data_IF_096536222490
#
_entry.id   IF_096536222490
#
_cell.length_a   1.000
_cell.length_b   1.000
_cell.length_c   1.000
_cell.angle_alpha   90.00
_cell.angle_beta   90.00
_cell.angle_gamma   90.00
#
_symmetry.space_group_name_H-M   'P 1'
#
loop_
_entity.id
_entity.type
_entity.pdbx_description
1 polymer ?
#
# COMPACT_ATOMS: atom_id res chain seq x y z
N UNK A 1 -0.93 -11.42 -17.50
CA UNK A 1 -1.95 -10.89 -16.17
C UNK A 1 -3.62 -11.08 -16.30
N UNK A 2 -3.97 -11.92 -15.04
CA UNK A 2 -5.40 -12.35 -16.13
C UNK A 2 -6.46 -11.57 -15.73
N UNK A 3 -6.56 -10.22 -15.29
CA UNK A 3 -7.51 -9.04 -15.91
C UNK A 3 -7.95 -8.71 -17.30
N UNK A 4 -6.34 -8.24 -17.52
CA UNK A 4 -6.97 -7.57 -18.90
C UNK A 4 -6.36 -8.73 -20.46
N UNK A 5 -6.01 -9.95 -19.97
CA UNK A 5 -4.88 -11.17 -20.71
C UNK A 5 -3.71 -10.28 -21.79
N UNK A 6 -3.25 -9.70 -20.91
CA UNK A 6 -1.65 -9.28 -21.22
C UNK A 6 -0.84 -10.08 -20.73
N UNK A 7 0.72 -10.18 -22.00
CA UNK A 7 1.38 -10.82 -21.30
C UNK A 7 2.54 -10.15 -20.63
N UNK A 8 3.06 -10.51 -19.57
CA UNK A 8 3.61 -10.18 -18.55
C UNK A 8 5.52 -10.69 -18.36
N UNK A 9 6.08 -9.83 -18.93
CA UNK A 9 7.51 -10.55 -18.23
C UNK A 9 7.91 -10.20 -16.92
N UNK A 10 7.88 -11.51 -15.94
CA UNK A 10 8.17 -11.03 -14.97
C UNK A 10 9.74 -11.43 -14.56
N UNK A 11 10.77 -11.22 -13.43
CA UNK A 11 12.30 -11.59 -13.56
C UNK A 11 12.74 -11.63 -12.10
N UNK A 12 13.57 -12.62 -11.61
CA UNK A 12 13.68 -12.25 -10.14
C UNK A 12 15.59 -12.51 -10.38
N UNK A 13 15.89 -11.21 -9.89
CA UNK A 13 17.14 -10.93 -9.57
C UNK A 13 17.81 -11.77 -8.62
N UNK A 14 18.75 -12.54 -9.09
CA UNK A 14 19.72 -13.30 -8.24
C UNK A 14 20.59 -12.47 -7.61
N UNK A 15 20.88 -11.66 -7.68
CA UNK A 15 21.61 -10.89 -6.52
C UNK A 15 21.38 -10.29 -5.52
N UNK A 16 19.76 -9.51 -5.44
CA UNK A 16 19.14 -9.22 -4.98
C UNK A 16 17.79 -9.99 -4.35
N UNK A 17 17.60 -10.64 -4.93
CA UNK A 17 16.06 -11.31 -4.60
C UNK A 17 14.97 -10.72 -5.30
N UNK A 18 15.03 -9.31 -5.50
CA UNK A 18 13.76 -8.59 -6.37
C UNK A 18 13.39 -8.68 -7.29
N UNK A 19 11.46 -8.75 -6.81
CA UNK A 19 10.97 -9.58 -8.46
C UNK A 19 10.55 -8.63 -8.87
N UNK A 20 10.47 -8.28 -10.64
CA UNK A 20 9.97 -7.08 -11.35
C UNK A 20 9.58 -7.29 -12.64
N UNK A 21 8.49 -6.67 -12.87
CA UNK A 21 8.68 -6.66 -14.40
C UNK A 21 9.78 -6.37 -15.68
N UNK A 22 10.10 -6.85 -16.76
CA UNK A 22 11.22 -6.44 -17.32
C UNK A 22 10.60 -6.08 -18.74
N UNK A 23 10.86 -5.26 -19.34
CA UNK A 23 11.18 -3.91 -19.21
C UNK A 23 11.00 -3.40 -18.04
N UNK A 24 11.28 -3.16 -16.73
CA UNK A 24 11.06 -2.10 -16.06
C UNK A 24 10.39 -0.53 -16.66
N UNK A 25 8.86 -0.19 -16.72
CA UNK A 25 8.58 0.81 -17.33
C UNK A 25 8.76 1.84 -16.95
N UNK A 26 9.07 3.14 -17.49
CA UNK A 26 9.66 4.61 -17.20
C UNK A 26 8.61 5.58 -16.22
N UNK A 27 9.19 6.11 -15.79
CA UNK A 27 8.30 7.10 -15.03
C UNK A 27 6.96 7.43 -15.77
N UNK A 28 7.29 8.36 -16.69
CA UNK A 28 6.37 8.89 -18.30
C UNK A 28 5.09 7.93 -18.32
N UNK A 29 5.47 6.38 -18.67
CA UNK A 29 4.71 5.62 -19.12
C UNK A 29 3.83 4.83 -18.03
N UNK A 30 4.88 5.23 -16.72
CA UNK A 30 3.81 4.89 -15.51
C UNK A 30 2.59 5.60 -15.32
N UNK A 31 3.36 7.44 -15.05
CA UNK A 31 2.10 8.55 -15.48
C UNK A 31 1.11 8.46 -15.81
N UNK A 32 1.49 8.25 -17.27
CA UNK A 32 0.72 8.18 -18.25
C UNK A 32 -1.04 6.89 -18.07
N UNK A 33 -0.25 6.24 -18.20
CA UNK A 33 -1.10 4.80 -17.13
C UNK A 33 -1.74 4.87 -16.11
N UNK A 34 -1.45 5.78 -15.13
CA UNK A 34 -1.83 6.35 -13.85
C UNK A 34 -2.99 7.18 -13.99
N UNK A 35 -2.64 8.10 -14.94
CA UNK A 35 -3.43 9.26 -15.28
C UNK A 35 -4.83 9.05 -15.83
N UNK A 36 -4.51 8.05 -16.93
CA UNK A 36 -5.81 7.68 -18.14
C UNK A 36 -6.27 6.52 -17.83
N UNK A 37 -5.29 4.93 -17.40
CA UNK A 37 -5.96 3.82 -17.69
C UNK A 37 -6.50 3.35 -16.88
N UNK A 38 -5.26 3.12 -15.50
CA UNK A 38 -5.74 2.51 -14.76
C UNK A 38 -6.93 2.41 -13.77
N UNK A 39 -7.69 3.09 -13.72
CA UNK A 39 -8.84 2.91 -12.83
C UNK A 39 -9.95 2.99 -13.63
N UNK A 40 -9.75 2.92 -15.44
CA UNK A 40 -11.00 2.30 -16.00
C UNK A 40 -10.28 0.79 -15.88
N UNK A 41 -9.56 -0.07 -16.23
CA UNK A 41 -9.04 -1.38 -16.41
C UNK A 41 -9.06 -1.95 -14.99
N UNK A 42 -9.17 -1.55 -14.04
CA UNK A 42 -9.06 -2.19 -12.63
C UNK A 42 -10.16 -2.06 -11.85
N UNK A 43 -11.44 -0.74 -12.19
CA UNK A 43 -12.32 -0.32 -11.29
C UNK A 43 -13.20 -0.09 -11.92
N UNK A 44 -13.18 0.82 -12.93
CA UNK A 44 -14.31 0.74 -14.10
C UNK A 44 -15.39 1.86 -13.55
N UNK A 45 -14.47 2.69 -12.59
CA UNK A 45 -14.97 3.99 -12.30
C UNK A 45 -14.33 5.18 -11.90
N UNK A 46 -14.38 6.02 -11.46
CA UNK A 46 -13.81 7.64 -11.26
C UNK A 46 -13.84 8.40 -9.53
N UNK A 47 -14.80 7.54 -9.33
CA UNK A 47 -15.21 7.58 -7.89
C UNK A 47 -14.76 6.31 -6.85
N UNK A 48 -14.52 6.25 -5.53
CA UNK A 48 -14.59 4.75 -5.04
C UNK A 48 -16.21 4.65 -4.74
N UNK A 49 -16.38 3.42 -5.09
CA UNK A 49 -17.52 2.92 -4.83
C UNK A 49 -17.64 2.69 -3.12
N UNK A 50 -18.90 2.96 -2.52
CA UNK A 50 -19.36 2.90 -1.16
C UNK A 50 -19.10 1.61 -0.50
N UNK A 51 -18.70 0.43 -0.96
CA UNK A 51 -18.26 -0.84 -0.38
C UNK A 51 -16.39 -0.28 -0.64
N UNK A 52 -16.05 0.06 -1.42
CA UNK A 52 -14.45 0.59 -0.97
C UNK A 52 -14.55 1.70 0.01
N UNK A 53 -14.92 2.27 -0.14
CA UNK A 53 -14.91 3.19 1.19
C UNK A 53 -15.09 2.43 2.48
N UNK A 54 -15.97 1.30 2.40
CA UNK A 54 -16.22 0.76 3.99
C UNK A 54 -15.00 -0.62 4.31
N UNK A 55 -14.52 -0.70 3.29
CA UNK A 55 -13.32 -1.73 3.45
C UNK A 55 -11.95 -0.88 3.27
N UNK A 56 -11.93 0.15 2.43
CA UNK A 56 -10.61 1.24 3.14
C UNK A 56 -10.57 2.18 4.57
N UNK A 57 -12.11 2.09 5.28
CA UNK A 57 -12.08 2.47 6.78
C UNK A 57 -11.78 1.28 6.89
N UNK A 58 -11.77 0.32 7.14
CA UNK A 58 -11.70 -0.77 8.37
C UNK A 58 -10.03 -0.83 7.99
N UNK A 59 -9.57 -1.00 6.95
CA UNK A 59 -7.87 -0.86 7.15
C UNK A 59 -7.46 0.04 7.95
N UNK A 60 -8.31 1.11 7.50
CA UNK A 60 -7.46 2.38 7.98
C UNK A 60 -7.19 2.29 9.09
N UNK A 61 -8.67 1.68 9.75
CA UNK A 61 -8.55 2.03 11.43
C UNK A 61 -7.62 0.96 12.18
N UNK A 62 -7.41 -0.40 11.51
CA UNK A 62 -6.72 -1.18 11.74
C UNK A 62 -4.87 -0.73 11.41
N UNK A 63 -4.31 0.24 10.23
CA UNK A 63 -3.42 0.87 10.24
C UNK A 63 -3.05 1.71 11.68
N UNK A 64 -3.57 2.97 11.74
CA UNK A 64 -4.19 3.58 13.25
C UNK A 64 -3.66 3.29 14.36
N UNK A 65 -4.49 2.20 14.72
CA UNK A 65 -3.91 0.80 15.70
C UNK A 65 -2.54 0.66 15.65
N UNK A 66 -2.31 0.53 15.00
CA UNK A 66 -1.19 -0.71 14.42
C UNK A 66 0.17 0.60 14.92
N UNK A 67 -0.09 1.89 14.39
CA UNK A 67 0.60 3.28 14.81
C UNK A 67 0.72 3.61 16.28
N UNK A 68 -0.64 3.19 17.02
CA UNK A 68 -0.83 4.11 18.28
C UNK A 68 -0.08 3.35 19.26
N UNK A 69 -0.43 1.61 18.71
CA UNK A 69 0.01 0.59 19.61
C UNK A 69 1.54 0.62 20.07
N UNK A 70 2.28 1.47 18.98
CA UNK A 70 3.93 1.66 18.96
C UNK A 70 4.07 2.80 19.41
N UNK A 71 3.31 3.95 20.45
CA UNK A 71 3.15 5.08 20.83
C UNK A 71 3.45 6.48 19.83
N UNK A 72 3.11 6.14 18.34
CA UNK A 72 3.17 7.10 17.37
C UNK A 72 1.32 7.43 17.31
N UNK A 73 1.03 8.22 18.23
CA UNK A 73 -0.44 8.85 18.20
C UNK A 73 -0.78 10.35 18.03
N UNK A 74 -0.09 10.90 17.26
CA UNK A 74 0.06 12.47 17.01
C UNK A 74 0.87 12.97 15.96
N UNK A 75 1.56 14.34 15.48
CA UNK A 75 2.06 14.73 14.37
C UNK A 75 1.35 15.13 13.16
N UNK A 76 2.39 15.81 12.30
CA UNK A 76 1.95 15.75 11.17
C UNK A 76 2.43 15.09 10.44
N UNK A 77 1.47 14.22 9.70
CA UNK A 77 0.47 13.01 8.75
C UNK A 77 0.83 13.39 7.52
N UNK A 78 1.74 12.63 6.76
CA UNK A 78 1.64 12.83 5.25
C UNK A 78 1.16 11.17 4.31
N UNK A 79 0.04 10.70 3.76
CA UNK A 79 -0.45 9.96 3.37
C UNK A 79 -0.11 9.82 1.65
N UNK A 80 0.77 8.96 1.05
CA UNK A 80 1.40 9.19 -0.04
C UNK A 80 0.74 8.20 -0.83
N UNK A 81 -0.49 8.49 -2.00
CA UNK A 81 -0.91 7.50 -2.78
C UNK A 81 -2.09 7.58 -1.73
N UNK A 82 -2.56 8.26 -1.24
CA UNK A 82 -4.04 8.80 -0.50
C UNK A 82 -5.14 7.90 -0.63
N UNK A 83 -5.50 8.11 -2.13
CA UNK A 83 -6.45 7.41 -2.99
C UNK A 83 -8.02 8.40 -2.58
N UNK A 84 -8.89 7.30 -2.41
CA UNK A 84 -9.96 7.99 -1.74
C UNK A 84 -10.20 9.10 -0.47
N UNK A 85 -9.13 9.24 0.13
CA UNK A 85 -8.82 10.01 1.27
C UNK A 85 -9.62 9.32 2.77
N UNK A 86 -9.63 7.78 2.67
CA UNK A 86 -10.44 6.81 3.77
C UNK A 86 -9.54 7.29 4.90
N UNK A 87 -7.97 6.78 4.62
CA UNK A 87 -7.17 6.81 5.66
C UNK A 87 -6.66 8.16 6.33
N UNK A 88 -6.43 9.46 5.22
CA UNK A 88 -5.84 10.43 5.28
C UNK A 88 -7.24 10.99 6.68
N UNK A 89 -8.54 10.88 6.31
CA UNK A 89 -9.57 10.99 7.09
C UNK A 89 -9.66 11.16 8.39
N UNK A 90 -9.87 9.28 8.76
CA UNK A 90 -9.42 8.75 9.70
C UNK A 90 -8.29 9.20 10.58
N UNK A 91 -7.30 9.65 10.25
CA UNK A 91 -5.81 9.82 10.85
C UNK A 91 -6.65 10.61 11.20
N UNK A 92 -6.90 11.97 10.69
CA UNK A 92 -7.15 13.37 11.19
C UNK A 92 -8.40 13.72 12.14
N UNK A 93 -9.01 12.23 12.31
CA UNK A 93 -10.25 12.53 13.22
C UNK A 93 -9.54 11.36 14.75
N UNK A 94 -8.48 10.97 14.38
CA UNK A 94 -8.11 10.24 15.47
C UNK A 94 -6.80 10.63 15.95
N UNK A 95 -6.11 11.81 15.32
CA UNK A 95 -4.92 12.39 16.55
C UNK A 95 -3.99 12.84 15.58
N UNK A 96 -3.76 13.00 14.12
CA UNK A 96 -3.34 13.59 13.90
C UNK A 96 -3.39 14.80 12.91
N UNK A 97 -2.52 15.73 12.48
CA UNK A 97 -2.51 16.45 11.57
C UNK A 97 -2.34 16.07 9.96
N UNK A 98 -3.14 15.07 9.28
CA UNK A 98 -3.00 14.57 8.43
C UNK A 98 -3.11 15.56 7.15
N UNK A 99 -2.24 15.21 5.80
CA UNK A 99 -2.80 15.73 4.65
C UNK A 99 -1.96 14.62 3.53
N UNK A 100 -2.75 14.71 2.58
CA UNK A 100 -2.21 13.48 1.44
C UNK A 100 -2.15 13.88 0.18
N UNK A 101 -1.33 13.34 -0.52
CA UNK A 101 -1.20 13.25 -1.95
C UNK A 101 -1.60 12.46 -2.91
N UNK A 102 -2.36 12.70 -4.21
CA UNK A 102 -2.86 11.16 -4.69
C UNK A 102 -3.02 12.04 -6.26
N UNK A 103 -2.21 11.40 -7.23
CA UNK A 103 -2.24 12.01 -8.50
C UNK A 103 -3.57 11.87 -9.23
N UNK A 104 -3.82 10.92 -8.98
CA UNK A 104 -5.34 10.93 -9.91
C UNK A 104 -6.52 11.88 -9.50
N UNK A 105 -7.02 12.60 -10.64
CA UNK A 105 -7.40 14.20 -10.09
C UNK A 105 -9.21 13.88 -9.38
N UNK A 106 -9.53 12.48 -9.99
CA UNK A 106 -10.99 12.35 -9.99
C UNK A 106 -10.96 12.10 -8.23
N UNK A 107 -10.37 11.30 -8.08
CA UNK A 107 -10.02 10.69 -6.44
C UNK A 107 -9.65 11.53 -5.05
N UNK A 108 -8.57 12.42 -5.21
CA UNK A 108 -8.51 13.68 -4.75
C UNK A 108 -9.34 14.46 -4.76
N UNK A 109 -10.22 14.96 -5.54
CA UNK A 109 -11.42 15.99 -5.87
C UNK A 109 -12.62 15.69 -5.24
N UNK A 110 -12.59 13.95 -5.12
CA UNK A 110 -13.75 13.17 -4.15
C UNK A 110 -13.37 13.53 -2.96
N UNK A 111 -11.98 13.04 -2.37
CA UNK A 111 -11.76 13.16 -1.20
C UNK A 111 -11.57 14.38 0.10
N UNK A 112 -11.61 15.78 -0.87
CA UNK A 112 -12.09 16.58 -0.49
C UNK A 112 -13.05 17.46 -0.49
N UNK A 113 -13.75 17.03 -1.48
CA UNK A 113 -15.54 17.13 -1.78
C UNK A 113 -15.88 16.48 -0.64
N UNK A 114 -15.69 14.91 -0.12
CA UNK A 114 -16.53 14.27 0.00
C UNK A 114 -16.37 14.00 2.08
N UNK A 115 -15.00 14.78 2.24
CA UNK A 115 -14.50 14.64 3.78
C UNK A 115 -14.16 15.86 4.23
N UNK A 116 -14.07 17.00 3.29
CA UNK A 116 -13.41 18.23 3.74
C UNK A 116 -11.53 18.33 4.14
N UNK A 117 -10.90 17.41 3.56
CA UNK A 117 -9.57 17.11 3.85
C UNK A 117 -8.57 17.75 3.09
N UNK A 118 -7.74 18.15 3.71
CA UNK A 118 -6.27 18.29 2.89
C UNK A 118 -6.07 17.26 1.98
N UNK A 119 -6.11 17.26 0.48
CA UNK A 119 -5.41 16.37 -0.22
C UNK A 119 -5.22 17.04 -1.52
N UNK A 120 -3.76 16.98 -1.80
CA UNK A 120 -3.27 17.60 -3.25
C UNK A 120 -3.39 16.72 -4.26
N UNK A 121 -3.48 17.17 -5.58
CA UNK A 121 -3.37 16.18 -6.43
C UNK A 121 -1.81 16.72 -7.22
N UNK A 122 -1.26 15.60 -7.07
CA UNK A 122 0.22 15.32 -7.56
C UNK A 122 0.94 14.24 -7.17
N UNK A 123 2.60 14.34 -7.26
CA UNK A 123 3.37 13.19 -7.09
C UNK A 123 3.88 13.34 -5.73
N UNK A 124 4.55 12.40 -5.57
CA UNK A 124 5.24 12.54 -4.06
C UNK A 124 6.78 14.18 -4.38
N UNK A 125 7.49 13.88 -5.12
CA UNK A 125 8.02 15.28 -5.59
C UNK A 125 7.28 15.97 -5.45
N UNK A 126 5.96 16.43 -5.73
CA UNK A 126 5.30 17.97 -5.45
C UNK A 126 5.20 18.13 -3.84
N UNK A 127 5.61 17.10 -3.08
CA UNK A 127 4.97 17.46 -1.58
C UNK A 127 6.27 18.22 -0.91
N UNK A 128 6.44 19.53 -0.31
CA UNK A 128 7.06 20.65 0.62
C UNK A 128 6.37 20.44 2.13
N UNK A 129 7.86 20.26 2.56
CA UNK A 129 7.75 20.58 4.02
C UNK A 129 8.53 19.14 5.05
N UNK A 130 7.83 19.12 6.00
CA UNK A 130 8.33 18.05 7.09
C UNK A 130 7.61 17.54 7.82
N UNK A 131 7.12 16.04 8.09
CA UNK A 131 5.84 15.31 8.55
C UNK A 131 6.97 14.42 9.80
N UNK A 132 6.04 14.19 10.37
CA UNK A 132 6.86 13.01 11.63
C UNK A 132 6.08 11.95 11.40
N UNK A 133 5.56 11.82 10.78
CA UNK A 133 4.41 10.45 9.98
C UNK A 133 4.20 10.41 8.83
N UNK A 134 5.02 9.34 7.82
CA UNK A 134 4.77 9.47 6.49
C UNK A 134 4.34 7.95 5.94
N UNK A 135 3.13 7.74 5.57
CA UNK A 135 2.59 6.27 5.35
C UNK A 135 2.50 6.51 3.63
N UNK A 136 2.72 4.77 3.18
CA UNK A 136 2.49 4.69 1.84
C UNK A 136 1.99 3.40 1.73
N UNK A 137 0.42 3.38 1.03
CA UNK A 137 -0.08 2.01 1.09
C UNK A 137 -0.77 1.51 -0.48
N UNK A 138 0.09 0.54 -0.84
CA UNK A 138 -0.49 0.03 -1.94
C UNK A 138 -0.28 0.90 -3.25
N UNK A 139 1.37 1.32 -3.27
CA UNK A 139 1.71 2.31 -3.70
C UNK A 139 2.94 1.95 -4.16
N UNK A 140 3.94 1.97 -3.39
CA UNK A 140 5.44 1.60 -3.88
C UNK A 140 5.27 0.29 -5.02
N UNK A 141 4.67 -0.60 -4.85
CA UNK A 141 4.66 -1.96 -5.96
C UNK A 141 4.18 -1.15 -7.11
N UNK A 142 4.19 0.04 -7.49
CA UNK A 142 3.48 0.77 -8.82
C UNK A 142 4.92 1.81 -9.20
N UNK A 143 5.80 1.80 -8.25
CA UNK A 143 7.01 2.99 -8.72
C UNK A 143 8.45 2.77 -9.49
N UNK A 144 8.76 2.72 -10.52
CA UNK A 144 9.64 2.21 -11.20
C UNK A 144 10.76 2.20 -10.50
N UNK A 145 11.19 3.31 -9.34
CA UNK A 145 12.11 3.56 -9.06
C UNK A 145 12.30 3.42 -7.41
N UNK A 146 12.25 2.51 -6.70
CA UNK A 146 11.59 2.38 -5.38
C UNK A 146 12.70 3.09 -4.19
N UNK A 147 13.94 2.75 -4.74
CA UNK A 147 14.92 3.49 -3.73
C UNK A 147 14.96 4.87 -3.80
N UNK A 148 15.13 5.39 -5.07
CA UNK A 148 14.77 7.00 -5.41
C UNK A 148 13.47 7.35 -4.29
N UNK A 149 12.71 6.37 -4.16
CA UNK A 149 11.09 7.45 -3.66
C UNK A 149 11.76 6.60 -2.19
N UNK A 150 12.47 6.41 -1.31
CA UNK A 150 12.81 5.83 -0.16
C UNK A 150 13.74 7.00 0.35
N UNK A 151 14.52 8.08 -0.83
CA UNK A 151 15.42 9.25 -0.72
C UNK A 151 14.19 10.07 -0.28
N UNK A 152 13.59 10.60 -1.37
CA UNK A 152 12.41 11.74 -0.75
C UNK A 152 11.59 11.37 0.28
N UNK A 153 11.18 10.41 0.48
CA UNK A 153 10.53 10.28 1.88
C UNK A 153 11.42 10.28 2.79
N UNK A 154 12.70 10.09 2.72
CA UNK A 154 14.03 10.32 3.93
C UNK A 154 13.73 11.88 4.18
N UNK A 155 13.48 12.93 2.98
CA UNK A 155 14.07 14.08 2.95
C UNK A 155 12.45 15.35 3.48
N UNK A 156 11.20 13.83 3.36
CA UNK A 156 10.00 14.72 3.89
C UNK A 156 10.01 14.26 5.23
N UNK A 157 10.87 13.05 5.30
CA UNK A 157 10.48 13.27 7.28
C UNK A 157 11.26 14.18 8.52
N UNK A 158 10.88 14.55 9.62
CA UNK A 158 11.68 14.81 10.69
C UNK A 158 13.01 13.88 11.22
N UNK A 159 13.73 14.57 11.58
CA UNK A 159 14.89 13.51 11.93
C UNK A 159 14.18 12.18 12.78
N UNK A 160 13.49 12.56 13.92
CA UNK A 160 12.58 11.38 14.63
C UNK A 160 11.76 10.10 13.95
N UNK A 161 11.11 10.79 12.53
CA UNK A 161 10.02 10.73 11.64
C UNK A 161 10.09 9.24 11.53
N UNK A 162 8.61 8.56 11.19
CA UNK A 162 8.46 7.06 11.10
C UNK A 162 7.65 6.94 9.74
N UNK A 163 8.17 5.91 9.14
CA UNK A 163 7.94 5.76 7.56
C UNK A 163 6.83 4.19 7.81
N UNK A 164 5.63 4.12 7.47
CA UNK A 164 4.54 2.83 7.47
C UNK A 164 4.51 3.03 6.18
N UNK A 165 4.96 1.74 5.48
CA UNK A 165 5.09 1.28 4.17
C UNK A 165 3.89 0.35 4.32
N UNK A 166 3.31 -0.30 3.39
CA UNK A 166 2.56 -1.38 3.37
C UNK A 166 2.19 -1.90 1.84
N UNK A 167 2.58 -3.36 1.11
CA UNK A 167 2.71 -3.51 -0.01
C UNK A 167 1.96 -4.72 -0.10
N UNK A 168 1.57 -5.64 -1.30
CA UNK A 168 1.63 -6.77 -1.45
C UNK A 168 2.56 -7.79 -0.98
N UNK A 169 2.17 -8.97 -0.57
CA UNK A 169 3.68 -9.70 0.07
C UNK A 169 3.43 -10.84 -1.16
N UNK A 170 4.50 -10.83 -1.85
CA UNK A 170 4.44 -11.86 -2.45
C UNK A 170 5.19 -13.16 -2.20
N UNK A 171 5.49 -13.56 -1.12
CA UNK A 171 5.57 -14.82 -0.44
C UNK A 171 4.34 -15.63 0.14
N UNK A 172 2.95 -14.74 0.58
CA UNK A 172 1.72 -14.98 0.53
C UNK A 172 1.40 -16.56 0.14
N UNK A 173 0.86 -16.93 1.09
CA UNK A 173 -0.27 -18.22 0.51
C UNK A 173 -1.98 -18.00 0.25
N UNK A 174 -1.81 -16.91 0.16
CA UNK A 174 -3.30 -16.71 0.22
C UNK A 174 -3.35 -15.96 -1.43
N UNK A 175 -3.31 -15.98 -2.38
CA UNK A 175 -2.73 -15.73 -3.77
C UNK A 175 -3.00 -17.14 -4.61
N UNK A 176 -4.44 -16.91 -5.59
CA UNK A 176 -4.45 -18.18 -6.23
C UNK A 176 -3.09 -17.80 -7.73
N UNK A 177 -2.68 -18.55 -7.55
CA UNK A 177 -2.23 -18.69 -8.97
C UNK A 177 -2.01 -17.61 -10.53
N UNK A 178 -3.04 -17.49 -10.40
CA UNK A 178 -3.82 -16.45 -11.78
C UNK A 178 -3.68 -15.25 -10.98
N UNK A 179 -3.36 -14.57 -9.69
CA UNK A 179 -3.48 -13.34 -9.08
C UNK A 179 -2.44 -13.10 -8.26
N UNK A 180 -1.29 -13.71 -8.66
CA UNK A 180 0.24 -13.07 -8.25
C UNK A 180 0.65 -12.12 -9.36
N UNK A 181 0.49 -11.52 -10.20
CA UNK A 181 1.34 -10.89 -10.99
C UNK A 181 -0.02 -10.01 -11.65
N UNK A 182 0.18 -8.88 -11.31
CA UNK A 182 -0.57 -7.74 -12.55
C UNK A 182 0.30 -6.51 -13.01
N UNK A 183 -0.49 -6.12 -14.29
CA UNK A 183 0.32 -5.52 -14.89
C UNK A 183 0.96 -4.15 -14.35
N UNK A 184 -0.10 -3.76 -13.65
CA UNK A 184 0.37 -2.49 -12.84
C UNK A 184 1.30 -2.55 -12.11
N UNK A 185 1.64 -4.13 -11.36
CA UNK A 185 2.73 -4.23 -9.92
C UNK A 185 3.59 -3.90 -10.99
N UNK A 186 4.83 -3.05 -10.82
CA UNK A 186 6.32 -3.02 -11.60
C UNK A 186 7.35 -3.85 -10.47
N UNK A 187 6.96 -3.82 -9.19
CA UNK A 187 7.64 -4.56 -8.19
C UNK A 187 6.74 -5.37 -7.27
N UNK A 188 7.33 -6.53 -7.24
CA UNK A 188 6.91 -7.77 -6.50
C UNK A 188 8.12 -7.73 -4.94
N UNK A 189 6.89 -7.73 -3.94
CA UNK A 189 8.22 -7.05 -2.05
C UNK A 189 7.60 -8.92 -1.63
N UNK A 190 9.26 -9.11 -0.88
CA UNK A 190 9.59 -9.97 -0.03
C UNK A 190 9.93 -8.86 1.00
N UNK A 191 9.88 -9.41 2.27
CA UNK A 191 10.05 -8.45 3.87
C UNK A 191 11.79 -8.22 3.30
N UNK A 192 12.39 -9.17 2.97
CA UNK A 192 13.87 -9.32 3.01
C UNK A 192 14.28 -7.47 1.74
N UNK A 193 13.32 -7.77 0.54
CA UNK A 193 13.89 -6.92 -0.53
C UNK A 193 13.01 -5.33 -0.27
N UNK A 194 11.83 -5.67 0.48
CA UNK A 194 11.10 -4.36 1.34
C UNK A 194 12.14 -3.42 1.93
N UNK A 195 12.77 -4.50 2.96
CA UNK A 195 13.48 -3.86 4.04
C UNK A 195 14.85 -3.39 3.43
N UNK A 196 15.21 -4.08 2.46
CA UNK A 196 16.50 -3.72 2.00
C UNK A 196 16.41 -2.62 1.05
N UNK A 197 15.54 -2.50 0.44
CA UNK A 197 15.01 -1.03 -0.31
C UNK A 197 14.88 0.50 0.33
N UNK A 198 15.09 -0.12 1.45
CA UNK A 198 14.86 1.02 2.48
C UNK A 198 16.26 1.05 3.31
N UNK A 199 17.23 0.38 3.19
CA UNK A 199 17.79 -0.21 4.50
C UNK A 199 18.78 1.65 4.35
N UNK A 200 19.17 2.46 3.02
CA UNK A 200 20.07 3.13 3.15
C UNK A 200 19.83 4.19 3.95
N UNK A 201 18.58 4.79 4.01
CA UNK A 201 17.38 6.10 4.39
C UNK A 201 17.19 5.60 5.96
N UNK A 202 16.68 3.89 6.22
CA UNK A 202 15.57 3.61 7.56
C UNK A 202 15.95 2.75 7.85
N UNK A 203 15.90 2.45 9.62
CA UNK A 203 15.79 1.51 10.48
C UNK A 203 14.80 0.15 10.33
N UNK A 204 14.55 -0.78 10.02
CA UNK A 204 13.27 -1.29 10.13
C UNK A 204 12.71 -1.60 11.75
N UNK A 205 11.89 -1.30 12.68
CA UNK A 205 11.51 -1.08 13.75
C UNK A 205 10.31 -2.61 13.94
N UNK A 206 9.36 -2.86 13.08
CA UNK A 206 8.71 -3.47 13.06
C UNK A 206 7.91 -4.48 11.45
N UNK A 207 7.48 -5.13 11.77
CA UNK A 207 6.86 -5.89 10.50
C UNK A 207 6.08 -6.80 11.14
N UNK A 208 4.87 -6.61 10.31
CA UNK A 208 3.56 -7.65 9.99
C UNK A 208 4.07 -8.11 8.30
N UNK A 209 4.06 -9.62 8.77
CA UNK A 209 4.48 -10.61 7.50
C UNK A 209 2.81 -11.26 7.22
N UNK A 210 1.82 -10.89 6.37
CA UNK A 210 0.44 -11.38 5.97
C UNK A 210 0.27 -11.60 4.53
N UNK A 211 -1.19 -11.35 4.20
CA UNK A 211 -0.98 -11.25 2.71
C UNK A 211 -0.58 -9.52 2.31
N UNK A 212 -0.35 -8.79 3.15
CA UNK A 212 0.83 -7.30 2.90
C UNK A 212 2.23 -7.87 3.58
N UNK A 213 2.65 -7.08 3.46
CA UNK A 213 4.23 -6.78 4.20
C UNK A 213 3.00 -5.23 4.73
N UNK A 214 3.38 -4.93 6.60
CA UNK A 214 3.62 -3.88 6.80
C UNK A 214 4.28 -3.64 7.75
N UNK A 215 5.40 -2.82 7.25
CA UNK A 215 6.70 -2.12 7.66
C UNK A 215 6.63 -0.83 7.96
N UNK A 216 6.88 -0.83 9.60
CA UNK A 216 7.66 0.39 10.26
C UNK A 216 8.95 0.91 10.22
N UNK A 217 8.99 1.91 9.36
CA UNK A 217 10.00 2.36 9.73
C UNK A 217 10.41 3.40 10.36
N UNK A 218 11.83 3.78 11.05
CA UNK A 218 12.45 4.71 11.81
C UNK A 218 13.60 5.41 10.54
N UNK A 219 13.47 6.89 10.18
CA UNK A 219 14.83 7.86 9.93
C UNK A 219 16.19 7.34 10.73
N UNK A 220 16.57 6.96 9.47
CA UNK A 220 18.31 6.95 9.94
C UNK A 220 18.85 8.45 10.58
N UNK A 221 19.76 8.51 11.78
CA UNK A 221 20.08 10.18 11.82
C UNK A 221 21.71 10.00 10.80
N UNK A 222 22.17 8.93 10.57
CA UNK A 222 23.27 9.22 9.39
C UNK A 222 22.71 8.23 7.91
N UNK A 223 22.83 8.52 6.90
CA UNK A 223 22.80 7.70 5.76
C UNK A 223 24.15 6.88 5.23
N UNK A 224 23.43 5.59 5.07
CA UNK A 224 24.37 4.15 5.14
C UNK A 224 24.17 3.94 3.63
N UNK A 225 25.28 2.99 3.33
CA UNK A 225 25.07 2.09 2.24
C UNK A 225 24.11 1.33 2.36
N UNK A 226 23.36 1.22 0.77
CA UNK A 226 22.58 0.00 0.98
C UNK A 226 22.66 -1.40 1.17
N UNK A 227 22.06 -2.31 1.90
CA UNK A 227 21.98 -3.24 2.22
C UNK A 227 21.24 -4.59 1.65
N UNK A 228 21.47 -5.27 0.84
CA UNK A 228 21.43 -6.32 0.00
C UNK A 228 20.99 -7.74 0.95
N UNK A 229 19.85 -8.34 0.73
CA UNK A 229 19.47 -9.66 1.03
C UNK A 229 20.06 -10.56 0.74
N UNK A 230 20.73 -11.34 2.28
CA UNK A 230 22.07 -12.40 1.98
C UNK A 230 21.40 -13.61 0.99
N UNK A 231 22.51 -14.07 0.72
CA UNK A 231 22.12 -15.27 -0.49
C UNK A 231 21.24 -16.78 0.13
N UNK A 232 20.67 -16.49 1.44
CA UNK A 232 20.22 -17.27 2.15
C UNK A 232 18.47 -17.07 1.78
N UNK A 233 18.16 -15.27 1.73
CA UNK A 233 17.42 -15.02 1.98
C UNK A 233 16.96 -14.84 0.14
N UNK A 234 17.32 -14.28 -0.04
CA UNK A 234 17.36 -14.67 -1.63
C UNK A 234 16.75 -16.25 -1.99
N UNK A 235 17.60 -17.06 -1.28
CA UNK A 235 17.15 -18.68 -1.78
C UNK A 235 15.93 -19.10 -1.07
N UNK A 236 15.55 -18.54 0.12
CA UNK A 236 14.44 -18.52 0.80
C UNK A 236 13.24 -18.29 -0.01
N UNK A 237 13.07 -17.10 -0.65
CA UNK A 237 12.07 -16.46 -1.61
C UNK A 237 11.85 -17.28 -2.86
N UNK A 238 12.78 -17.69 -3.22
CA UNK A 238 13.10 -18.37 -4.47
C UNK A 238 12.32 -19.84 -4.18
N UNK A 239 12.73 -20.35 -3.17
CA UNK A 239 11.97 -21.74 -3.16
C UNK A 239 10.84 -21.59 -2.72
N UNK A 240 10.13 -20.35 -2.04
CA UNK A 240 9.06 -19.79 -1.42
C UNK A 240 8.00 -20.03 -2.91
N UNK A 241 8.66 -18.97 -4.00
CA UNK A 241 7.87 -19.31 -5.26
C UNK A 241 7.69 -20.43 -6.04
N UNK A 242 8.59 -21.10 -6.07
CA UNK A 242 8.57 -22.71 -6.49
C UNK A 242 7.69 -23.33 -5.74
N UNK A 243 7.22 -23.28 -4.28
CA UNK A 243 5.83 -23.85 -4.38
C UNK A 243 4.37 -23.40 -4.17
N UNK A 244 4.44 -22.10 -4.88
CA UNK A 244 3.16 -21.83 -5.46
C UNK A 244 2.98 -22.22 -6.17
N UNK A 245 1.56 -22.63 -5.95
CA UNK A 245 0.34 -23.42 -6.70
C UNK A 245 -0.89 -23.63 -6.01
N UNK A 246 -2.01 -24.06 -7.10
CA UNK A 246 -3.25 -24.40 -6.70
C UNK A 246 -3.48 -24.97 -5.42
N UNK A 247 -2.73 -26.46 -4.97
CA UNK A 247 -3.01 -26.76 -3.93
C UNK A 247 -2.32 -26.12 -2.85
N UNK A 248 -1.45 -25.40 -2.95
CA UNK A 248 -1.08 -24.52 -1.34
C UNK A 248 -1.62 -23.62 -1.10
N UNK A 249 -2.50 -22.73 -2.62
CA UNK A 249 -3.73 -22.07 -2.21
C UNK A 249 -4.85 -22.50 -1.63
N UNK A 250 -5.43 -23.15 -2.12
CA UNK A 250 -6.84 -23.93 -1.38
C UNK A 250 -6.62 -24.20 0.11
N UNK A 251 -5.12 -25.56 0.12
CA UNK A 251 -4.73 -25.99 1.68
C UNK A 251 -3.95 -25.21 2.81
N UNK A 252 -3.38 -24.22 2.55
CA UNK A 252 -2.50 -23.66 2.87
C UNK A 252 -3.18 -21.94 3.08
N UNK A 253 -3.73 -21.46 1.96
CA UNK A 253 -3.60 -19.80 1.82
C UNK A 253 -5.20 -19.89 2.00
N UNK A 254 -6.06 -21.05 2.93
CA UNK A 254 -7.34 -20.76 2.98
C UNK A 254 -8.58 -20.60 1.44
N UNK A 255 -8.05 -20.89 0.63
CA UNK A 255 -8.39 -20.99 -0.49
C UNK A 255 -9.96 -20.78 -0.66
N UNK A 256 -10.64 -22.30 0.14
CA UNK A 256 -11.63 -22.81 0.68
C UNK A 256 -12.44 -22.25 1.46
N UNK A 257 -12.43 -21.53 2.12
CA UNK A 257 -13.09 -20.66 2.68
C UNK A 257 -13.23 -18.51 2.21
N UNK A 258 -12.73 -18.44 1.24
CA UNK A 258 -12.88 -17.61 0.60
C UNK A 258 -14.17 -17.11 0.11
N UNK A 259 -14.53 -18.06 -0.06
CA UNK A 259 -16.61 -18.06 -0.69
C UNK A 259 -17.43 -17.64 0.10
N UNK A 260 -17.30 -19.00 1.74
CA UNK A 260 -18.22 -18.15 2.25
C UNK A 260 -17.85 -16.80 2.70
N UNK A 261 -16.79 -16.26 3.09
CA UNK A 261 -15.83 -15.18 3.73
C UNK A 261 -16.47 -13.71 2.23
N UNK A 262 -17.15 -14.27 0.95
CA UNK A 262 -17.16 -13.37 0.32
C UNK A 262 -18.70 -13.16 0.09
N UNK A 263 -19.40 -13.93 0.28
CA UNK A 263 -21.12 -13.94 0.49
C UNK A 263 -20.94 -12.95 2.03
N UNK A 264 -20.69 -13.31 3.08
CA UNK A 264 -20.71 -12.83 4.58
C UNK A 264 -20.30 -11.22 4.23
N UNK A 265 -18.86 -11.02 3.23
CA UNK A 265 -19.00 -9.57 2.90
C UNK A 265 -20.35 -9.16 1.93
N UNK A 266 -20.79 -9.68 0.98
CA UNK A 266 -21.41 -8.61 -0.10
C UNK A 266 -22.88 -8.50 1.26
N UNK A 267 -23.29 -9.18 1.88
CA UNK A 267 -24.63 -9.02 3.01
C UNK A 267 -23.68 -7.67 3.95
N UNK A 268 -23.11 -7.62 4.43
CA UNK A 268 -22.61 -6.07 4.85
C UNK A 268 -22.83 -5.30 4.14
N UNK A 269 -22.20 -5.58 3.21
CA UNK A 269 -22.11 -4.41 1.95
C UNK A 269 -23.26 -3.77 1.53
N UNK A 270 -24.02 -4.60 1.21
CA UNK A 270 -25.68 -4.68 0.83
C UNK A 270 -26.35 -3.33 1.96
N UNK A 271 -26.10 -3.66 3.27
CA UNK A 271 -26.70 -2.61 4.33
C UNK A 271 -26.40 -1.19 4.28
N UNK A 272 -25.01 -0.92 3.49
CA UNK A 272 -23.97 0.23 3.27
C UNK A 272 -24.47 1.01 2.20
N UNK A 273 -25.12 0.53 1.00
CA UNK A 273 -25.02 0.79 0.03
C UNK A 273 -25.82 2.52 0.05
N UNK A 274 -26.42 3.06 0.82
CA UNK A 274 -27.35 3.82 0.89
C UNK A 274 -26.87 4.92 1.41
N UNK A 275 -25.48 4.77 2.55
CA UNK A 275 -24.81 5.87 3.29
C UNK A 275 -23.57 6.33 2.36
N UNK A 276 -23.85 7.54 2.41
CA UNK A 276 -22.65 8.48 1.57
C UNK A 276 -20.92 8.15 2.59
N UNK A 277 -20.08 8.31 2.29
CA UNK A 277 -18.83 7.95 2.88
C UNK A 277 -18.07 8.73 3.65
N UNK A 278 -18.75 9.72 4.14
CA UNK A 278 -18.40 10.23 5.35
C UNK A 278 -19.00 9.92 6.15
N UNK A 279 -20.80 9.41 6.21
CA UNK A 279 -21.36 8.74 7.12
C UNK A 279 -20.69 7.33 7.95
N UNK A 280 -20.09 6.69 6.81
CA UNK A 280 -19.85 5.50 6.82
C UNK A 280 -18.22 5.58 7.95
N UNK A 281 -17.64 6.78 7.38
CA UNK A 281 -16.20 6.75 8.18
C UNK A 281 -16.67 7.18 9.89
N UNK A 282 -17.59 8.11 9.82
CA UNK A 282 -18.03 8.46 10.89
C UNK A 282 -18.92 7.83 11.90
N UNK A 283 -19.38 6.74 11.44
CA UNK A 283 -19.88 5.11 12.43
C UNK A 283 -18.90 4.46 12.75
N UNK A 284 -17.66 4.17 11.97
CA UNK A 284 -16.66 3.48 12.59
C UNK A 284 -15.76 4.03 13.62
N UNK A 285 -15.66 5.29 13.71
CA UNK A 285 -14.93 5.95 14.17
C UNK A 285 -15.95 5.76 15.77
N UNK A 286 -16.81 6.31 16.01
CA UNK A 286 -17.94 5.94 16.89
C UNK A 286 -17.61 4.40 17.64
N UNK A 287 -17.94 3.87 16.62
CA UNK A 287 -17.60 1.76 17.29
C UNK A 287 -16.46 1.67 17.51
N UNK A 288 -14.98 2.64 17.29
CA UNK A 288 -13.67 2.05 17.68
C UNK A 288 -13.89 3.14 18.72
N UNK A 289 -14.13 3.99 19.26
CA UNK A 289 -13.59 4.79 20.59
C UNK A 289 -14.79 4.14 21.80
N UNK A 290 -15.87 3.98 21.44
CA UNK A 290 -16.84 3.14 22.72
C UNK A 290 -16.34 1.61 23.04
#
# INVERSE_FOLDING_TARGET
DSKNNSSLNVVLCKACGMIQQNPIPSEDEVNEYYSNEYRQDYKKTYLPKIKHVFRAGNLGLDRIRFLKNRGINNGRLLDVGAGGGEFTYLSSKLGFMSQGIEPNVGYSNYAREEYGIKIETGQLSDVNGKFNVITMFHALEHIPNPVKTFELLFDLLQESGHLLIEVPNIETNDASPHNIYFKAHIHYFSASTLVSAASKYFDKIDIVSDSNLRVLFKRKKVISDLILPSFEQVTQTTRRLQKKGWLEYIFKGDGYKKLPLRLSKIFIESRIHHKSGIKILNDMIKYHQG
#
